data_IF_993771229388
#
_entry.id   IF_993771229388
#
_cell.length_a   1.000
_cell.length_b   1.000
_cell.length_c   1.000
_cell.angle_alpha   90.00
_cell.angle_beta   90.00
_cell.angle_gamma   90.00
#
_symmetry.space_group_name_H-M   'P 1'
#
loop_
_entity.id
_entity.type
_entity.pdbx_description
1 polymer ?
#
# COMPACT_ATOMS: atom_id res chain seq x y z
N UNK A 1 -5.31 -6.93 -9.69
CA UNK A 1 -4.11 -7.63 -9.20
C UNK A 1 -4.17 -6.77 -7.64
N UNK A 2 -3.54 -7.19 -6.48
CA UNK A 2 -4.16 -7.10 -5.22
C UNK A 2 -2.41 -6.73 -4.86
N UNK A 3 -2.41 -5.39 -3.85
CA UNK A 3 -0.80 -5.17 -3.41
C UNK A 3 -1.12 -5.02 -2.09
N UNK A 4 -0.08 -4.94 -1.40
CA UNK A 4 -0.11 -4.99 -0.27
C UNK A 4 1.30 -3.29 0.09
N UNK A 5 0.85 -2.95 0.73
CA UNK A 5 1.96 -1.65 0.77
C UNK A 5 2.34 -1.30 2.32
N UNK A 6 3.21 -1.55 3.05
CA UNK A 6 3.26 -1.73 4.00
C UNK A 6 4.50 0.07 4.12
N UNK A 7 4.22 0.70 5.29
CA UNK A 7 4.37 1.94 5.43
C UNK A 7 5.18 1.91 7.14
N UNK A 8 6.56 2.21 7.21
CA UNK A 8 6.56 2.65 8.86
C UNK A 8 7.21 4.04 8.97
N UNK A 9 7.24 4.67 9.62
CA UNK A 9 7.70 6.31 10.21
C UNK A 9 7.79 6.52 11.68
N UNK A 10 8.51 7.41 11.90
CA UNK A 10 9.11 7.34 13.16
C UNK A 10 7.53 8.73 13.96
N UNK A 11 6.71 8.43 15.34
CA UNK A 11 6.04 8.89 16.20
C UNK A 11 6.35 10.21 15.61
N UNK A 12 7.44 11.31 16.26
CA UNK A 12 7.43 12.24 15.80
C UNK A 12 6.93 13.35 14.70
N UNK A 13 7.15 12.10 13.65
CA UNK A 13 6.86 12.77 12.09
C UNK A 13 5.36 12.31 12.21
N UNK A 14 4.43 11.47 12.85
CA UNK A 14 3.05 11.33 12.42
C UNK A 14 2.67 12.74 12.22
N UNK A 15 2.12 13.87 12.46
CA UNK A 15 1.55 14.98 12.11
C UNK A 15 2.27 15.53 10.81
N UNK A 16 2.96 15.31 10.79
CA UNK A 16 3.59 15.78 8.96
C UNK A 16 3.02 14.90 7.73
N UNK A 17 3.20 13.43 8.01
CA UNK A 17 2.22 12.56 7.72
C UNK A 17 0.89 12.62 7.33
N UNK A 18 0.15 12.85 8.06
CA UNK A 18 -1.09 12.88 8.04
C UNK A 18 -1.90 14.51 7.56
N UNK A 19 -0.32 15.63 7.27
CA UNK A 19 -0.85 16.51 6.71
C UNK A 19 -0.46 16.26 5.43
N UNK A 20 0.21 15.38 5.16
CA UNK A 20 0.56 14.73 3.71
C UNK A 20 -1.00 14.20 2.80
N UNK A 21 -0.76 13.09 3.60
CA UNK A 21 -2.54 12.06 3.52
C UNK A 21 -3.72 13.09 3.35
N UNK A 22 -3.63 14.22 3.59
CA UNK A 22 -4.67 15.46 3.64
C UNK A 22 -5.15 16.27 2.03
N UNK A 23 -3.22 15.92 1.83
CA UNK A 23 -3.09 16.23 0.64
C UNK A 23 -3.05 15.72 -0.71
N UNK A 24 -2.99 14.42 -0.51
CA UNK A 24 -3.36 12.95 -1.42
C UNK A 24 -4.81 13.16 -1.97
N UNK A 25 -4.89 12.88 -3.39
CA UNK A 25 -6.25 12.50 -3.74
C UNK A 25 -6.79 11.03 -3.02
N UNK A 26 -7.91 11.26 -2.51
CA UNK A 26 -9.12 10.33 -2.24
C UNK A 26 -9.14 8.86 -2.83
N UNK A 27 -8.81 9.19 -4.21
CA UNK A 27 -9.46 7.84 -5.23
C UNK A 27 -8.11 7.95 -6.26
N UNK A 28 -7.38 6.73 -6.60
CA UNK A 28 -6.73 6.66 -7.89
C UNK A 28 -7.28 5.88 -9.01
N UNK A 29 -7.28 6.52 -10.33
CA UNK A 29 -7.58 6.17 -11.51
C UNK A 29 -7.26 4.47 -11.17
N UNK A 30 -8.16 3.45 -11.69
CA UNK A 30 -7.98 1.92 -11.27
C UNK A 30 -8.08 1.11 -10.25
N UNK A 31 -7.74 1.97 -9.26
CA UNK A 31 -7.56 1.45 -8.25
C UNK A 31 -9.23 1.18 -7.53
N UNK A 32 -9.70 -0.04 -7.64
CA UNK A 32 -10.94 -0.67 -7.31
C UNK A 32 -11.23 -0.26 -5.65
N UNK A 33 -10.41 -0.75 -4.93
CA UNK A 33 -10.18 -0.81 -2.81
C UNK A 33 -9.32 -0.18 -2.26
N UNK A 34 -9.37 0.48 -1.74
CA UNK A 34 -8.43 0.82 -0.98
C UNK A 34 -8.46 0.45 0.75
N UNK A 35 -7.97 -0.46 1.57
CA UNK A 35 -8.25 -0.64 3.02
C UNK A 35 -6.77 -0.34 3.59
N UNK A 36 -6.71 0.89 4.96
CA UNK A 36 -5.74 1.07 5.40
C UNK A 36 -5.57 0.92 7.17
N UNK A 37 -4.48 0.37 7.66
CA UNK A 37 -4.70 -0.34 9.04
C UNK A 37 -3.74 0.07 9.49
N UNK A 38 -3.95 1.01 10.48
CA UNK A 38 -2.53 1.36 11.58
C UNK A 38 -2.29 0.11 12.66
N UNK A 39 -1.11 0.45 13.26
CA UNK A 39 -0.34 -0.60 13.77
C UNK A 39 0.60 0.50 14.52
N UNK A 40 0.50 0.04 16.11
CA UNK A 40 1.58 0.46 16.94
C UNK A 40 2.95 -0.07 16.56
N UNK A 41 3.64 0.12 16.38
CA UNK A 41 5.49 -0.62 15.34
C UNK A 41 6.02 -0.19 16.88
N UNK A 42 5.68 -0.10 18.31
CA UNK A 42 6.41 0.38 19.76
C UNK A 42 7.33 1.37 19.39
N UNK A 43 8.40 0.95 19.49
CA UNK A 43 9.60 2.09 19.78
C UNK A 43 10.12 2.46 18.09
N UNK A 44 9.51 1.61 16.94
CA UNK A 44 9.89 1.70 16.00
C UNK A 44 8.65 2.68 15.23
N UNK A 45 8.06 3.35 15.41
CA UNK A 45 7.11 4.24 15.49
C UNK A 45 5.57 3.70 15.59
N UNK A 46 5.00 4.58 14.00
CA UNK A 46 3.89 3.72 13.18
C UNK A 46 4.21 2.74 11.93
N UNK A 47 3.35 2.30 12.07
CA UNK A 47 2.80 1.13 10.91
C UNK A 47 1.84 1.19 10.68
N UNK A 48 2.21 1.05 8.86
CA UNK A 48 0.59 0.80 8.09
C UNK A 48 0.87 -0.38 7.02
N UNK A 49 -0.44 -0.53 7.06
CA UNK A 49 -0.66 -1.70 5.67
C UNK A 49 -1.80 -1.36 5.23
N UNK A 50 -1.68 -1.14 3.96
CA UNK A 50 -2.34 -0.32 2.99
C UNK A 50 -2.75 -2.06 1.98
N UNK A 51 -3.94 -2.31 1.85
CA UNK A 51 -4.20 -3.50 0.77
C UNK A 51 -4.96 -3.18 -0.51
N UNK A 52 -5.00 -3.16 -0.96
CA UNK A 52 -4.73 -2.00 -2.81
C UNK A 52 -5.21 -3.38 -3.74
N UNK A 53 -7.18 -2.95 -4.43
CA UNK A 53 -7.17 -3.88 -5.10
C UNK A 53 -7.00 -2.80 -6.16
N UNK A 54 -6.62 -3.31 -7.48
CA UNK A 54 -6.58 -2.60 -8.68
C UNK A 54 -7.50 -3.38 -9.81
N UNK A 55 -7.71 -2.92 -10.89
CA UNK A 55 -8.00 -3.34 -12.31
C UNK A 55 -7.12 -4.16 -12.63
N UNK A 56 -7.44 -5.73 -13.62
CA UNK A 56 -6.38 -6.35 -13.55
C UNK A 56 -5.42 -6.13 -14.87
N UNK A 57 -6.66 -5.66 -15.77
CA UNK A 57 -6.08 -5.44 -17.37
C UNK A 57 -5.78 -4.06 -17.41
N UNK A 58 -5.60 -2.77 -16.45
CA UNK A 58 -4.88 -1.97 -15.95
C UNK A 58 -4.21 -1.55 -14.74
N UNK A 59 -3.58 -2.88 -14.05
CA UNK A 59 -2.28 -3.01 -12.97
C UNK A 59 -1.30 -2.26 -13.07
N UNK A 60 -0.51 -1.99 -14.48
CA UNK A 60 0.51 -1.35 -14.41
C UNK A 60 0.11 0.50 -14.12
N UNK A 61 -0.70 1.14 -14.92
CA UNK A 61 -1.65 2.21 -15.03
C UNK A 61 -1.63 3.10 -13.38
N UNK A 62 -2.32 1.96 -12.17
CA UNK A 62 -2.59 1.74 -10.80
C UNK A 62 -1.59 1.91 -10.39
N UNK A 63 -0.70 0.98 -10.79
CA UNK A 63 0.52 1.10 -9.83
C UNK A 63 1.71 1.85 -9.84
N UNK A 64 1.31 2.69 -10.80
CA UNK A 64 1.80 4.56 -11.57
C UNK A 64 1.35 5.17 -10.56
N UNK A 65 -0.40 4.91 -10.64
CA UNK A 65 -0.76 6.25 -9.61
C UNK A 65 -0.39 6.01 -8.08
N UNK A 66 -0.39 4.66 -7.59
CA UNK A 66 0.03 4.26 -6.42
C UNK A 66 1.48 5.23 -6.04
N UNK A 67 2.12 4.37 -6.77
CA UNK A 67 3.85 5.78 -6.43
C UNK A 67 3.91 6.96 -6.74
N UNK A 68 3.25 7.90 -7.42
CA UNK A 68 2.84 8.98 -7.68
C UNK A 68 2.05 9.20 -6.12
N UNK A 69 1.22 8.52 -5.40
CA UNK A 69 0.51 8.80 -4.38
C UNK A 69 1.55 9.13 -2.92
N UNK A 70 2.47 8.10 -2.69
CA UNK A 70 3.44 8.06 -2.15
C UNK A 70 4.71 8.85 -2.30
N UNK A 71 5.12 9.40 -3.53
CA UNK A 71 6.01 10.47 -3.75
C UNK A 71 6.48 10.90 -2.49
N UNK A 72 5.63 12.14 -2.38
CA UNK A 72 5.76 12.74 -1.12
C UNK A 72 6.30 12.45 0.03
N UNK A 73 5.79 11.42 0.71
CA UNK A 73 5.96 11.13 1.94
C UNK A 73 7.64 10.45 1.78
N UNK A 74 7.76 9.55 0.52
CA UNK A 74 9.56 9.46 0.30
C UNK A 74 10.53 10.61 0.98
N UNK A 75 10.01 11.62 1.12
CA UNK A 75 11.23 12.70 1.65
C UNK A 75 11.46 12.94 2.92
N UNK A 76 10.23 12.84 3.84
CA UNK A 76 9.67 12.08 5.49
C UNK A 76 11.00 11.46 5.73
N UNK A 77 12.28 12.23 6.81
CA UNK A 77 13.28 11.10 7.57
C UNK A 77 12.28 9.93 8.13
N UNK A 78 13.15 8.87 7.76
CA UNK A 78 12.69 7.88 8.80
C UNK A 78 11.36 6.94 7.90
N UNK A 79 11.01 7.43 6.97
CA UNK A 79 9.26 7.22 6.12
C UNK A 79 10.34 5.68 5.49
N UNK A 80 9.89 4.50 5.23
CA UNK A 80 9.94 3.83 4.82
C UNK A 80 8.66 3.19 4.46
N UNK A 81 9.05 2.68 2.80
CA UNK A 81 8.16 2.06 1.75
C UNK A 81 8.54 0.77 1.48
N UNK A 82 7.13 -0.28 1.61
CA UNK A 82 7.56 -1.43 0.62
C UNK A 82 6.26 -1.77 0.10
N UNK A 83 6.64 -2.43 -1.13
CA UNK A 83 5.30 -2.66 -2.37
C UNK A 83 5.42 -4.32 -2.65
N UNK A 84 4.36 -4.66 -1.92
CA UNK A 84 4.36 -6.53 -2.71
C UNK A 84 3.11 -6.65 -3.31
N UNK A 85 3.32 -7.04 -4.27
CA UNK A 85 1.99 -7.77 -5.19
C UNK A 85 1.51 -9.15 -4.49
N UNK A 86 0.37 -9.19 -4.30
CA UNK A 86 -0.22 -10.37 -4.06
C UNK A 86 -1.09 -11.14 -4.60
N UNK A 87 -0.52 -12.57 -4.75
CA UNK A 87 -1.57 -13.35 -5.29
C UNK A 87 -3.00 -13.91 -4.04
N UNK A 88 -3.61 -14.11 -4.97
CA UNK A 88 -4.93 -15.29 -3.61
C UNK A 88 -4.39 -16.33 -3.35
N UNK A 89 -4.89 -16.90 -2.51
CA UNK A 89 -4.66 -18.03 -2.08
C UNK A 89 -4.98 -19.46 -3.59
N UNK A 90 -5.88 -19.08 -4.01
CA UNK A 90 -6.06 -20.29 -5.62
C UNK A 90 -5.75 -20.27 -6.79
N UNK A 91 -5.15 -18.29 -7.02
CA UNK A 91 -3.68 -18.28 -8.03
C UNK A 91 -2.51 -19.26 -7.07
N UNK A 92 -2.12 -19.01 -6.15
CA UNK A 92 -0.69 -20.13 -5.48
C UNK A 92 -0.82 -21.43 -6.22
N UNK A 93 -2.46 -21.67 -5.55
CA UNK A 93 -2.32 -23.38 -6.10
C UNK A 93 -2.12 -23.46 -7.43
N UNK A 94 -3.26 -22.63 -8.06
CA UNK A 94 -3.33 -22.68 -9.51
C UNK A 94 -1.74 -22.72 -10.30
N UNK A 95 -0.98 -22.04 -9.55
CA UNK A 95 0.62 -21.84 -10.55
C UNK A 95 1.41 -23.37 -10.26
N UNK A 96 1.31 -23.69 -8.77
CA UNK A 96 1.64 -25.19 -8.41
C UNK A 96 0.78 -26.50 -9.34
N UNK A 97 0.24 -25.75 -10.21
CA UNK A 97 -0.81 -27.07 -10.56
C UNK A 97 -2.03 -27.76 -10.09
N UNK A 98 -2.26 -26.93 -8.62
CA UNK A 98 -3.00 -27.41 -7.86
C UNK A 98 -4.61 -26.79 -7.71
N UNK A 99 -5.15 -27.26 -7.16
CA UNK A 99 -6.60 -26.73 -6.87
C UNK A 99 -7.11 -26.12 -5.38
N UNK A 100 -7.61 -25.22 -5.19
CA UNK A 100 -8.04 -24.48 -4.26
C UNK A 100 -9.59 -24.62 -3.62
N UNK A 101 -9.66 -25.47 -2.97
CA UNK A 101 -11.18 -25.93 -2.41
C UNK A 101 -11.59 -25.48 -0.95
#
# INVERSE_FOLDING_TARGET
MIYMITVNYPNHKSVEIAKLYLKQPREIPYVKKWRIFNAYAGNDGVKQYHLIYTDKEKAEDAFMGIGKYFMPFNQIEGFRLQIESLLGVSDGYNLLGMKWE
#
